data_IF_510409977425
#
_entry.id   IF_510409977425
#
_cell.length_a   1.000
_cell.length_b   1.000
_cell.length_c   1.000
_cell.angle_alpha   90.00
_cell.angle_beta   90.00
_cell.angle_gamma   90.00
#
_symmetry.space_group_name_H-M   'P 1'
#
loop_
_entity.id
_entity.type
_entity.pdbx_description
1 polymer ?
#
# COMPACT_ATOMS: atom_id res chain seq x y z
N UNK A 1 -13.57 26.63 13.14
CA UNK A 1 -13.27 25.24 12.89
C UNK A 1 -12.03 24.63 12.72
N UNK A 2 -11.76 24.14 13.63
CA UNK A 2 -10.62 23.17 13.26
C UNK A 2 -11.20 22.33 12.05
N UNK A 3 -10.87 21.51 10.94
CA UNK A 3 -11.12 21.07 10.23
C UNK A 3 -9.99 19.69 10.96
N UNK A 4 -10.83 18.52 11.58
CA UNK A 4 -10.05 17.49 11.97
C UNK A 4 -9.77 16.93 10.50
N UNK A 5 -8.31 16.78 10.04
CA UNK A 5 -7.72 16.29 9.35
C UNK A 5 -7.43 14.94 9.78
N UNK A 6 -8.09 14.12 8.57
CA UNK A 6 -8.48 12.22 9.23
C UNK A 6 -6.95 12.18 9.12
N UNK A 7 -6.48 11.42 10.37
CA UNK A 7 -5.37 10.78 10.88
C UNK A 7 -5.66 9.54 10.89
N UNK A 8 -4.05 8.79 10.20
CA UNK A 8 -3.91 7.34 10.72
C UNK A 8 -3.33 7.35 12.23
N UNK A 9 -4.21 6.68 13.06
CA UNK A 9 -3.37 6.52 14.55
C UNK A 9 -2.78 4.65 14.38
N UNK A 10 -1.96 4.70 14.81
CA UNK A 10 -0.94 3.39 14.74
C UNK A 10 -0.76 3.51 16.10
N UNK A 11 -0.72 1.98 16.73
CA UNK A 11 0.01 1.39 17.90
C UNK A 11 0.31 -0.02 17.67
N UNK A 12 1.64 -0.53 17.48
CA UNK A 12 1.97 -1.75 17.73
C UNK A 12 3.07 -2.35 18.48
N UNK A 13 2.92 -3.75 19.27
CA UNK A 13 3.65 -4.30 20.28
C UNK A 13 3.90 -5.58 19.77
N UNK A 14 5.24 -5.66 20.08
CA UNK A 14 5.12 -7.10 20.11
C UNK A 14 6.91 -7.49 19.18
N UNK A 15 6.86 -9.19 19.75
CA UNK A 15 8.41 -9.74 18.96
C UNK A 15 8.03 -9.26 17.78
N UNK A 16 9.31 -8.69 16.76
CA UNK A 16 9.65 -9.14 15.76
C UNK A 16 11.27 -9.62 15.37
N UNK A 17 11.37 -10.82 14.88
CA UNK A 17 13.13 -11.73 15.55
C UNK A 17 13.52 -11.31 16.44
N UNK A 18 14.78 -10.93 16.39
CA UNK A 18 15.42 -10.41 17.55
C UNK A 18 15.67 -9.19 18.33
N UNK A 19 14.07 -8.59 18.33
CA UNK A 19 13.93 -7.32 18.72
C UNK A 19 12.48 -7.33 19.51
N UNK A 20 12.14 -6.22 20.06
CA UNK A 20 10.73 -5.96 20.23
C UNK A 20 10.96 -4.53 20.00
N UNK A 21 9.37 -4.51 19.41
CA UNK A 21 8.76 -3.50 18.54
C UNK A 21 7.64 -2.99 19.48
N UNK A 22 7.83 -1.40 19.93
CA UNK A 22 6.83 -0.92 20.53
C UNK A 22 6.97 0.75 19.85
N UNK A 23 5.89 0.64 19.40
CA UNK A 23 5.95 2.35 18.41
C UNK A 23 4.15 2.47 18.58
N UNK A 24 4.38 3.83 18.48
CA UNK A 24 2.60 4.50 18.40
C UNK A 24 2.77 5.59 18.08
N UNK A 25 1.83 6.35 16.90
CA UNK A 25 2.03 7.42 16.14
C UNK A 25 0.81 7.82 15.71
N UNK A 26 0.86 8.70 15.11
CA UNK A 26 -0.27 9.68 14.37
C UNK A 26 0.29 10.47 12.78
N UNK A 27 -0.28 10.15 11.96
CA UNK A 27 -0.10 10.90 10.59
C UNK A 27 -0.89 11.72 10.17
N UNK A 28 -0.38 12.23 8.81
CA UNK A 28 -2.06 12.71 8.56
C UNK A 28 -2.58 11.84 7.16
N UNK A 29 -3.55 11.90 6.75
CA UNK A 29 -4.00 10.47 6.18
C UNK A 29 -3.94 11.13 4.56
N UNK A 30 -3.41 12.57 4.48
CA UNK A 30 -3.15 13.29 2.78
C UNK A 30 -1.75 13.67 3.07
N UNK A 31 -1.15 13.42 1.35
CA UNK A 31 0.13 13.52 1.26
C UNK A 31 1.27 12.56 1.69
N UNK A 32 2.23 12.89 1.61
CA UNK A 32 3.40 11.97 1.88
C UNK A 32 3.93 11.50 3.15
N UNK A 33 3.85 10.40 4.34
CA UNK A 33 4.78 10.58 5.66
C UNK A 33 5.75 9.17 5.68
N UNK A 34 7.21 9.65 5.54
CA UNK A 34 8.24 9.23 5.83
C UNK A 34 8.55 8.40 7.01
N UNK A 35 8.67 7.27 6.44
CA UNK A 35 9.28 6.36 8.14
C UNK A 35 10.64 6.42 7.96
N UNK A 36 11.21 6.92 9.08
CA UNK A 36 13.01 7.25 8.81
C UNK A 36 13.50 6.49 10.26
N UNK A 37 14.65 5.51 9.74
CA UNK A 37 15.33 4.87 11.39
C UNK A 37 16.42 3.76 10.36
N UNK A 38 17.47 3.60 11.11
CA UNK A 38 17.86 2.62 11.00
C UNK A 38 17.97 1.15 10.28
N UNK A 39 18.78 0.31 9.94
CA UNK A 39 18.25 -0.45 9.03
C UNK A 39 17.89 -1.87 10.22
N UNK A 40 16.91 -2.46 9.73
CA UNK A 40 16.52 -3.81 10.96
C UNK A 40 15.21 -2.83 12.00
N UNK A 41 15.30 -1.40 12.31
CA UNK A 41 15.10 -1.18 12.90
C UNK A 41 13.14 -1.33 13.52
N UNK A 42 12.57 -2.23 12.51
CA UNK A 42 10.75 -2.87 12.05
C UNK A 42 9.99 -1.53 11.01
N UNK A 43 10.84 -0.93 10.67
CA UNK A 43 9.77 0.26 9.35
C UNK A 43 8.83 -0.49 8.51
N UNK A 44 9.80 -1.56 7.45
CA UNK A 44 8.82 -2.77 7.26
C UNK A 44 8.16 -3.70 8.09
N UNK A 45 8.12 -4.10 9.18
CA UNK A 45 7.54 -4.60 10.21
C UNK A 45 6.19 -3.63 10.11
N UNK A 46 6.20 -2.16 10.42
CA UNK A 46 5.09 -1.36 10.38
C UNK A 46 4.21 -1.35 9.34
N UNK A 47 4.62 -0.86 8.22
CA UNK A 47 4.07 -1.06 7.03
C UNK A 47 3.17 -2.50 6.72
N UNK A 48 3.84 -3.55 7.08
CA UNK A 48 3.06 -4.61 7.11
C UNK A 48 2.08 -4.80 7.88
N UNK A 49 2.41 -4.81 9.20
CA UNK A 49 1.01 -4.37 9.51
C UNK A 49 -0.07 -3.34 9.62
N UNK A 50 0.20 -2.30 8.78
CA UNK A 50 -0.62 -1.22 8.36
C UNK A 50 -1.92 -1.78 7.73
N UNK A 51 -0.62 -2.51 6.66
CA UNK A 51 -1.27 -3.54 5.71
C UNK A 51 -1.98 -4.89 5.55
N UNK A 52 -2.09 -5.06 7.06
CA UNK A 52 -2.66 -6.60 7.46
C UNK A 52 -1.56 -7.66 7.05
N UNK A 53 -0.68 -7.26 6.62
CA UNK A 53 0.15 -8.82 5.90
C UNK A 53 1.25 -9.22 7.04
N UNK A 54 1.41 -8.59 8.27
CA UNK A 54 1.65 -8.86 9.54
C UNK A 54 0.76 -8.13 10.47
N UNK A 55 1.12 -9.35 11.74
CA UNK A 55 -0.23 -8.82 12.83
C UNK A 55 0.74 -9.12 13.71
N UNK A 56 0.93 -7.91 15.03
CA UNK A 56 1.15 -7.74 16.03
C UNK A 56 0.21 -7.03 16.69
N UNK A 57 0.47 -7.09 18.37
CA UNK A 57 -0.61 -6.58 19.17
C UNK A 57 -1.19 -5.10 18.85
N UNK A 58 -1.92 -4.77 18.79
CA UNK A 58 -2.47 -3.02 19.07
C UNK A 58 -3.18 -2.38 18.67
N UNK A 59 -3.09 -1.31 17.90
CA UNK A 59 -4.74 -0.49 17.54
C UNK A 59 -4.16 0.26 16.01
N UNK A 60 -4.97 0.06 15.08
CA UNK A 60 -4.66 0.65 13.71
C UNK A 60 -6.11 1.36 13.36
N UNK A 61 -6.21 2.64 12.81
CA UNK A 61 -7.13 3.39 12.63
C UNK A 61 -6.70 4.10 11.58
N UNK A 62 -7.80 4.63 10.72
CA UNK A 62 -7.79 5.97 9.87
C UNK A 62 -9.16 6.32 9.44
N UNK A 63 -9.02 7.55 10.41
CA UNK A 63 -10.20 8.48 10.80
C UNK A 63 -10.88 7.91 11.40
N UNK A 64 -12.21 7.44 10.94
CA UNK A 64 -12.97 6.97 12.17
C UNK A 64 -13.57 5.52 11.46
N UNK A 65 -12.31 4.81 10.78
CA UNK A 65 -12.47 3.70 10.45
C UNK A 65 -11.42 2.52 11.16
N UNK A 66 -11.63 2.10 11.92
CA UNK A 66 -10.70 0.44 12.75
C UNK A 66 -10.64 0.04 11.94
N UNK A 67 -9.21 -0.47 11.93
CA UNK A 67 -8.23 -1.68 11.44
C UNK A 67 -8.18 -3.24 11.95
N UNK A 68 -7.82 -2.59 12.90
CA UNK A 68 -7.61 -3.05 14.21
C UNK A 68 -7.49 -2.28 15.33
N UNK A 69 -8.27 -3.68 16.88
CA UNK A 69 -8.23 -3.37 17.94
C UNK A 69 -8.22 -4.52 19.01
N UNK A 70 -7.12 -4.69 19.43
CA UNK A 70 -6.89 -6.26 20.09
C UNK A 70 -7.70 -6.09 21.24
N UNK A 71 -7.56 -5.08 22.17
CA UNK A 71 -8.59 -5.15 23.12
C UNK A 71 -10.48 -5.00 22.60
N UNK A 72 -10.64 -5.17 21.89
CA UNK A 72 -11.87 -5.30 21.02
C UNK A 72 -12.46 -6.47 20.23
N UNK A 73 -10.73 -7.35 19.89
CA UNK A 73 -10.91 -8.70 19.03
C UNK A 73 -11.07 -8.17 17.71
N UNK A 74 -10.61 -6.87 17.05
CA UNK A 74 -10.80 -6.86 15.67
C UNK A 74 -10.36 -6.43 14.92
N UNK A 75 -9.69 -7.13 14.02
CA UNK A 75 -8.82 -7.34 12.84
C UNK A 75 -9.57 -7.23 11.63
N UNK A 76 -9.10 -6.70 10.63
CA UNK A 76 -9.65 -6.61 9.55
C UNK A 76 -8.52 -6.88 8.45
N UNK A 77 -9.12 -8.11 7.83
CA UNK A 77 -8.23 -8.95 7.22
C UNK A 77 -7.12 -8.11 5.72
N UNK A 78 -5.68 -8.03 5.22
CA UNK A 78 -5.30 -7.45 4.26
C UNK A 78 -6.49 -7.32 3.16
N UNK A 79 -7.14 -8.04 2.54
CA UNK A 79 -7.96 -8.17 1.29
C UNK A 79 -9.38 -7.60 1.37
N UNK A 80 -9.37 -6.96 2.72
CA UNK A 80 -10.86 -6.01 2.94
C UNK A 80 -10.07 -4.43 3.57
N UNK A 81 -8.77 -3.99 3.50
CA UNK A 81 -8.23 -2.88 3.69
C UNK A 81 -8.03 -2.16 2.67
N UNK A 82 -8.46 -1.06 2.17
CA UNK A 82 -8.20 -0.35 1.17
C UNK A 82 -6.86 0.20 1.61
N UNK A 83 -5.93 -0.80 0.32
CA UNK A 83 -4.51 0.16 0.67
C UNK A 83 -4.09 -0.93 -0.61
N UNK A 84 -3.15 -0.39 -1.26
CA UNK A 84 -2.12 -0.70 -2.04
C UNK A 84 -0.47 -0.74 -1.54
N UNK A 85 0.16 -2.06 -1.40
CA UNK A 85 1.17 -2.18 -0.93
C UNK A 85 2.16 -2.38 -2.04
N UNK A 86 3.28 -1.61 -2.10
CA UNK A 86 4.15 -1.89 -2.94
C UNK A 86 5.75 -2.49 -2.24
N UNK A 87 5.68 -3.62 -2.30
CA UNK A 87 7.16 -4.45 -2.05
C UNK A 87 8.58 -3.97 -2.17
N UNK A 88 9.46 -3.97 -1.75
CA UNK A 88 10.95 -3.99 -1.85
C UNK A 88 11.17 -4.43 -2.92
N UNK A 89 10.69 -5.31 -3.34
CA UNK A 89 11.16 -6.52 -4.11
C UNK A 89 9.85 -6.66 -5.20
N UNK A 90 9.99 -5.79 -6.55
CA UNK A 90 8.62 -6.01 -6.73
C UNK A 90 8.05 -7.04 -7.44
N UNK A 91 6.55 -7.66 -6.84
CA UNK A 91 6.12 -8.87 -6.83
C UNK A 91 5.12 -8.34 -7.88
N UNK A 92 5.85 -8.38 -9.50
CA UNK A 92 4.99 -8.60 -10.75
C UNK A 92 4.87 -9.88 -11.08
N UNK A 93 3.32 -10.31 -11.41
CA UNK A 93 3.20 -11.54 -12.51
C UNK A 93 4.16 -11.48 -13.61
N UNK A 94 4.96 -12.43 -13.30
CA UNK A 94 5.72 -12.48 -14.80
C UNK A 94 5.34 -13.09 -16.10
N UNK A 95 4.44 -13.79 -16.00
CA UNK A 95 3.44 -14.15 -16.75
C UNK A 95 2.72 -12.94 -17.50
N UNK A 96 2.54 -12.25 -17.34
CA UNK A 96 1.88 -10.84 -17.93
C UNK A 96 2.84 -10.07 -18.60
N UNK A 97 2.47 -9.05 -19.25
CA UNK A 97 3.65 -7.95 -19.83
C UNK A 97 2.97 -6.09 -18.58
N UNK A 98 4.02 -5.66 -18.73
CA UNK A 98 3.62 -4.17 -17.93
C UNK A 98 2.21 -3.92 -18.11
N UNK A 99 1.75 -3.71 -19.13
CA UNK A 99 0.07 -3.52 -19.51
C UNK A 99 -0.81 -4.09 -18.68
N UNK A 100 -0.26 -5.67 -19.29
CA UNK A 100 -0.89 -6.77 -17.90
C UNK A 100 -1.20 -6.21 -16.52
N UNK A 101 0.01 -6.46 -15.92
CA UNK A 101 0.02 -5.87 -14.63
C UNK A 101 -0.67 -4.33 -13.92
N UNK A 102 -0.55 -3.48 -15.16
CA UNK A 102 -1.56 -2.16 -14.53
C UNK A 102 -2.64 -3.02 -14.99
N UNK A 103 -2.87 -3.35 -15.63
CA UNK A 103 -4.30 -3.65 -15.74
C UNK A 103 -5.34 -4.73 -14.87
N UNK A 104 -4.12 -5.60 -14.23
CA UNK A 104 -4.53 -6.66 -13.40
C UNK A 104 -4.90 -5.49 -12.22
N UNK A 105 -4.44 -4.34 -11.88
CA UNK A 105 -4.57 -3.21 -10.66
C UNK A 105 -6.18 -2.66 -11.24
N UNK A 106 -6.45 -2.04 -12.23
CA UNK A 106 -7.21 -1.46 -12.52
C UNK A 106 -8.23 -2.29 -12.51
N UNK A 107 -8.70 -3.46 -12.67
CA UNK A 107 -9.61 -4.44 -12.67
C UNK A 107 -9.69 -4.99 -11.16
N UNK A 108 -9.20 -4.35 -10.16
CA UNK A 108 -9.68 -4.17 -8.69
C UNK A 108 -9.86 -2.67 -7.95
N UNK A 109 -9.79 -2.04 -8.82
CA UNK A 109 -10.55 -0.92 -8.88
C UNK A 109 -11.92 -1.11 -8.05
N UNK A 110 -12.59 -0.34 -7.04
CA UNK A 110 -14.16 -0.28 -6.69
C UNK A 110 -14.53 0.12 -8.08
N UNK A 111 -15.38 -0.72 -8.41
CA UNK A 111 -16.80 -0.24 -9.33
C UNK A 111 -17.77 0.49 -8.70
N UNK A 112 -17.85 1.82 -8.62
CA UNK A 112 -18.78 2.92 -7.94
C UNK A 112 -20.18 2.99 -8.74
N UNK A 113 -21.06 3.04 -8.47
CA UNK A 113 -22.64 2.84 -9.00
C UNK A 113 -22.34 3.94 -10.12
N UNK A 114 -21.89 3.88 -11.19
CA UNK A 114 -22.12 4.85 -12.58
C UNK A 114 -20.71 5.74 -13.22
N UNK A 115 -19.96 5.82 -11.90
CA UNK A 115 -18.68 6.38 -12.18
C UNK A 115 -17.84 5.16 -12.78
N UNK A 116 -16.81 5.29 -13.81
CA UNK A 116 -15.70 4.85 -14.11
C UNK A 116 -14.43 5.30 -13.19
N UNK A 117 -13.57 4.23 -13.45
CA UNK A 117 -12.51 4.36 -12.80
C UNK A 117 -11.72 5.68 -12.52
N UNK A 118 -11.76 6.07 -11.01
CA UNK A 118 -11.17 7.68 -10.68
C UNK A 118 -10.06 7.98 -11.27
N UNK A 119 -9.11 6.92 -11.43
CA UNK A 119 -7.67 6.94 -11.79
C UNK A 119 -7.24 6.84 -13.05
N UNK A 120 -7.33 7.19 -13.82
CA UNK A 120 -6.87 7.32 -15.59
C UNK A 120 -5.70 6.25 -15.54
N UNK A 121 -6.03 5.11 -16.48
CA UNK A 121 -4.89 4.40 -17.02
C UNK A 121 -3.20 5.25 -17.30
N UNK A 122 -3.93 6.12 -18.63
CA UNK A 122 -2.89 6.57 -19.01
C UNK A 122 -2.01 7.80 -18.53
N UNK A 123 -2.69 8.91 -17.83
CA UNK A 123 -2.14 9.32 -17.14
C UNK A 123 -1.37 8.40 -15.82
N UNK A 124 -1.20 7.44 -15.12
CA UNK A 124 -0.77 6.72 -14.67
C UNK A 124 0.63 6.45 -14.93
N UNK A 125 0.28 5.87 -16.61
CA UNK A 125 1.48 5.26 -17.53
C UNK A 125 2.32 6.63 -17.60
N UNK A 126 1.86 8.02 -18.50
CA UNK A 126 2.36 8.94 -18.16
C UNK A 126 3.05 9.53 -16.99
N UNK A 127 2.38 9.55 -16.11
CA UNK A 127 2.81 9.96 -14.54
C UNK A 127 4.45 9.29 -14.12
N UNK A 128 4.24 7.89 -14.64
CA UNK A 128 5.64 6.93 -14.01
C UNK A 128 6.48 6.85 -15.46
N UNK A 129 5.98 7.53 -16.58
CA UNK A 129 6.69 7.31 -17.57
C UNK A 129 7.24 6.01 -18.08
N UNK A 130 6.11 5.10 -18.66
CA UNK A 130 6.27 3.95 -18.84
C UNK A 130 5.76 3.05 -19.79
N UNK A 131 5.45 4.23 -20.54
CA UNK A 131 4.39 3.98 -21.95
C UNK A 131 5.40 3.17 -23.19
N UNK A 132 6.45 3.47 -22.98
CA UNK A 132 7.46 2.28 -24.02
C UNK A 132 7.95 0.96 -23.30
N UNK A 133 7.11 0.94 -22.23
CA UNK A 133 7.52 -0.48 -21.35
C UNK A 133 6.29 -1.20 -21.72
N UNK A 134 5.18 -0.72 -22.25
CA UNK A 134 3.81 -1.63 -21.64
C UNK A 134 3.60 -3.03 -22.09
N UNK A 135 4.31 -2.99 -23.57
CA UNK A 135 4.65 -4.98 -24.30
C UNK A 135 5.66 -5.62 -23.97
N UNK A 136 6.28 -4.76 -22.69
CA UNK A 136 8.08 -5.62 -22.35
C UNK A 136 7.45 -6.43 -20.78
N UNK A 137 7.80 -8.12 -20.64
CA UNK A 137 7.52 -8.80 -19.95
C UNK A 137 8.41 -8.15 -18.27
N UNK A 138 8.46 -8.66 -17.16
CA UNK A 138 8.76 -8.54 -16.24
C UNK A 138 10.38 -8.78 -16.47
N UNK A 139 10.79 -9.75 -16.47
CA UNK A 139 12.54 -9.97 -16.42
C UNK A 139 13.09 -9.40 -17.91
N UNK A 140 12.66 -8.48 -18.68
CA UNK A 140 12.87 -7.95 -19.31
C UNK A 140 13.29 -6.31 -18.99
N UNK A 141 12.91 -5.79 -18.17
CA UNK A 141 12.88 -4.80 -17.00
C UNK A 141 14.06 -4.61 -15.75
N UNK A 142 14.47 -3.28 -15.71
CA UNK A 142 15.58 -2.34 -14.89
C UNK A 142 14.98 -2.85 -13.49
N UNK A 143 15.42 -2.30 -12.60
CA UNK A 143 15.03 -2.49 -10.94
C UNK A 143 13.79 -1.73 -10.93
N UNK A 144 14.79 -0.15 -11.21
CA UNK A 144 13.70 0.98 -11.59
C UNK A 144 12.45 1.05 -12.17
N UNK A 145 12.26 0.00 -13.29
CA UNK A 145 11.48 -0.26 -14.48
C UNK A 145 10.25 -1.15 -13.51
N UNK A 146 10.59 -2.03 -12.85
CA UNK A 146 10.24 -2.85 -12.31
C UNK A 146 9.09 -2.47 -11.04
N UNK A 147 10.04 -1.25 -10.21
CA UNK A 147 9.60 -0.41 -9.05
C UNK A 147 7.96 0.65 -10.04
N UNK A 148 8.61 0.98 -10.97
CA UNK A 148 6.98 2.26 -11.50
C UNK A 148 6.52 1.46 -11.61
N UNK A 149 6.39 0.18 -12.52
CA UNK A 149 4.97 -1.00 -12.85
C UNK A 149 4.76 -1.26 -11.61
N UNK A 150 5.38 -1.74 -10.70
CA UNK A 150 4.60 -2.32 -9.26
C UNK A 150 3.82 -1.00 -8.71
N UNK A 151 4.80 0.23 -8.69
CA UNK A 151 3.77 1.46 -8.39
C UNK A 151 2.41 1.92 -8.85
N UNK A 152 2.70 1.93 -10.81
CA UNK A 152 1.05 1.72 -11.15
C UNK A 152 0.26 0.63 -10.84
N UNK A 153 0.50 -0.39 -11.17
CA UNK A 153 -0.89 -1.42 -10.76
C UNK A 153 -1.17 -1.05 -9.16
N UNK A 154 -0.61 -0.59 -8.20
CA UNK A 154 -1.05 -0.34 -6.79
C UNK A 154 -1.89 1.20 -6.74
N UNK A 155 -1.66 1.64 -7.76
CA UNK A 155 -2.62 3.18 -7.72
C UNK A 155 -3.50 2.85 -8.85
N UNK A 156 -3.23 2.26 -10.24
CA UNK A 156 -4.55 1.89 -10.31
C UNK A 156 -5.60 0.49 -10.05
N UNK A 157 -5.59 0.36 -8.34
CA UNK A 157 -6.79 -0.58 -7.83
C UNK A 157 -7.14 -0.06 -6.85
N UNK A 158 -7.36 1.91 -7.16
CA UNK A 158 -8.09 2.98 -5.92
C UNK A 158 -7.87 2.33 -4.84
N UNK A 159 -6.73 2.21 -3.74
CA UNK A 159 -6.83 1.98 -2.46
C UNK A 159 -7.47 2.61 -1.40
#
# INVERSE_FOLDING_TARGET
>A
MITDTPVLDAAFKGPVGNFNLDVAFKAPLAGVTALFGASGCGKTTILRCIAGLHRLPGHLALGDRTWQDDGENLFRPPHKRRVGYVFQEPSLFAHLTVRGNLNFGARRAPRGNGSGPTVDFDQVVDLLGIAHLLDRAPAKLSGGERQRDAVGRALLSEP
#
